data_IF_769141376767
#
_entry.id   IF_769141376767
#
_cell.length_a   1.000
_cell.length_b   1.000
_cell.length_c   1.000
_cell.angle_alpha   90.00
_cell.angle_beta   90.00
_cell.angle_gamma   90.00
#
_symmetry.space_group_name_H-M   'P 1'
#
loop_
_entity.id
_entity.type
_entity.pdbx_description
1 polymer ?
#
# COMPACT_ATOMS: atom_id res chain seq x y z
N UNK A 1 5.62 -28.78 7.80
CA UNK A 1 5.94 -27.37 7.50
C UNK A 1 4.59 -27.38 6.14
N UNK A 2 3.90 -27.38 6.45
CA UNK A 2 3.03 -26.65 5.44
C UNK A 2 2.87 -25.14 5.08
N UNK A 3 3.02 -24.44 4.47
CA UNK A 3 2.91 -23.10 4.14
C UNK A 3 1.30 -22.86 4.22
N UNK A 4 1.32 -21.92 4.81
CA UNK A 4 -0.08 -21.72 5.42
C UNK A 4 -0.25 -20.10 4.89
N UNK A 5 0.22 -20.18 2.88
CA UNK A 5 -0.22 -18.97 2.77
C UNK A 5 -1.84 -18.49 2.61
N UNK A 6 -1.95 -17.22 3.39
CA UNK A 6 -3.62 -16.97 3.88
C UNK A 6 -3.97 -16.87 2.65
N UNK A 7 -5.84 -17.57 2.21
CA UNK A 7 -6.16 -17.60 1.17
C UNK A 7 -6.70 -15.95 0.77
N UNK A 8 -5.67 -15.17 0.07
CA UNK A 8 -5.79 -13.66 -0.33
C UNK A 8 -7.01 -12.88 -0.83
N UNK A 9 -8.24 -13.27 -1.03
CA UNK A 9 -9.43 -13.28 -1.62
C UNK A 9 -10.11 -14.50 -1.56
N UNK A 10 -11.27 -13.55 -0.65
CA UNK A 10 -12.34 -14.28 -0.20
C UNK A 10 -13.18 -14.80 -1.66
N UNK A 11 -13.73 -15.92 -1.96
CA UNK A 11 -14.20 -16.15 -3.27
C UNK A 11 -15.29 -15.38 -3.39
N UNK A 12 -16.25 -15.02 -3.21
CA UNK A 12 -17.84 -14.70 -2.60
C UNK A 12 -17.86 -13.23 -3.27
N UNK A 13 -16.90 -11.88 -3.58
CA UNK A 13 -16.71 -10.91 -3.82
C UNK A 13 -16.13 -10.08 -5.03
N UNK A 14 -16.62 -11.55 -5.80
CA UNK A 14 -16.07 -11.59 -7.27
C UNK A 14 -17.65 -11.03 -8.00
N UNK A 15 -17.33 -9.85 -8.78
CA UNK A 15 -19.08 -9.53 -9.10
C UNK A 15 -19.69 -10.14 -10.43
N UNK A 16 -19.25 -11.88 -10.38
CA UNK A 16 -19.61 -12.60 -11.47
C UNK A 16 -21.04 -12.69 -12.15
N UNK A 17 -22.00 -11.70 -11.73
CA UNK A 17 -23.11 -11.76 -12.04
C UNK A 17 -23.17 -10.57 -13.15
N UNK A 18 -22.39 -9.33 -13.06
CA UNK A 18 -21.68 -8.59 -14.40
C UNK A 18 -20.84 -8.74 -15.39
N UNK A 19 -19.80 -10.03 -14.99
CA UNK A 19 -18.77 -10.63 -15.69
C UNK A 19 -19.27 -11.38 -16.97
N UNK A 20 -19.57 -10.21 -18.08
CA UNK A 20 -20.00 -10.69 -19.43
C UNK A 20 -19.55 -10.05 -20.43
N UNK A 21 -19.57 -10.86 -21.86
CA UNK A 21 -18.68 -10.36 -23.01
C UNK A 21 -17.62 -10.20 -22.80
N UNK A 22 -17.11 -8.80 -23.32
CA UNK A 22 -15.54 -8.10 -23.22
C UNK A 22 -15.05 -8.52 -22.05
N UNK A 23 -15.86 -8.06 -20.98
CA UNK A 23 -15.36 -8.08 -19.30
C UNK A 23 -14.88 -9.36 -18.80
N UNK A 24 -15.96 -10.12 -19.35
CA UNK A 24 -15.46 -11.69 -19.11
C UNK A 24 -14.50 -12.06 -19.86
N UNK A 25 -14.00 -12.22 -21.25
CA UNK A 25 -12.86 -12.03 -21.92
C UNK A 25 -11.16 -11.15 -21.29
N UNK A 26 -11.98 -9.79 -21.15
CA UNK A 26 -10.54 -9.16 -20.10
C UNK A 26 -9.85 -9.71 -18.99
N UNK A 27 -11.24 -10.51 -18.64
CA UNK A 27 -10.87 -11.57 -17.15
C UNK A 27 -9.97 -12.20 -17.11
N UNK A 28 -10.38 -13.40 -18.32
CA UNK A 28 -9.70 -14.50 -18.56
C UNK A 28 -8.71 -13.85 -19.09
N UNK A 29 -8.71 -13.30 -19.87
CA UNK A 29 -6.88 -12.24 -20.36
C UNK A 29 -6.05 -12.43 -19.19
N UNK A 30 -6.40 -11.66 -18.28
CA UNK A 30 -5.30 -10.96 -17.02
C UNK A 30 -5.02 -12.14 -16.07
N UNK A 31 -5.93 -13.02 -16.36
CA UNK A 31 -5.67 -14.67 -15.16
C UNK A 31 -4.56 -15.35 -16.02
N UNK A 32 -4.70 -15.26 -17.89
CA UNK A 32 -3.84 -16.16 -18.09
C UNK A 32 -2.30 -15.72 -18.38
N UNK A 33 -2.47 -14.18 -18.33
CA UNK A 33 -1.10 -13.51 -18.41
C UNK A 33 -0.49 -14.03 -16.78
N UNK A 34 -1.26 -13.25 -15.73
CA UNK A 34 -0.72 -14.17 -14.21
C UNK A 34 -0.42 -15.65 -14.34
N UNK A 35 -1.22 -16.30 -14.51
CA UNK A 35 -0.68 -17.69 -14.43
C UNK A 35 0.31 -18.49 -15.57
N UNK A 36 1.13 -17.33 -15.96
CA UNK A 36 2.16 -17.17 -16.93
C UNK A 36 2.10 -17.67 -18.46
N UNK A 37 0.26 -17.78 -19.10
CA UNK A 37 0.36 -18.55 -20.18
C UNK A 37 1.43 -17.33 -21.66
N UNK A 38 1.64 -18.14 -22.06
CA UNK A 38 2.83 -17.66 -23.22
C UNK A 38 1.45 -17.24 -24.70
N UNK A 39 2.61 -15.95 -25.96
CA UNK A 39 1.83 -15.80 -26.86
C UNK A 39 -0.03 -15.70 -26.63
N UNK A 40 -0.32 -14.42 -26.10
CA UNK A 40 -1.67 -14.92 -25.55
C UNK A 40 -2.23 -13.58 -26.64
N UNK A 41 -3.60 -14.55 -27.13
CA UNK A 41 -3.50 -13.21 -28.52
C UNK A 41 -4.75 -13.01 -28.46
N UNK A 42 -5.35 -12.13 -28.37
CA UNK A 42 -7.07 -11.77 -28.74
C UNK A 42 -7.26 -12.23 -30.00
N UNK A 43 -8.51 -12.77 -30.08
CA UNK A 43 -9.15 -13.18 -31.49
C UNK A 43 -10.62 -12.46 -31.98
N UNK A 44 -10.37 -11.18 -31.83
CA UNK A 44 -11.64 -10.35 -32.61
C UNK A 44 -11.91 -10.50 -33.92
N UNK A 45 -13.45 -11.29 -33.77
CA UNK A 45 -13.88 -11.40 -35.30
C UNK A 45 -14.61 -9.65 -35.67
N UNK A 46 -14.75 -9.32 -36.41
CA UNK A 46 -15.01 -7.90 -37.24
C UNK A 46 -15.98 -7.01 -36.48
N UNK A 47 -15.63 -6.07 -36.13
CA UNK A 47 -16.53 -4.88 -36.06
C UNK A 47 -17.70 -4.77 -35.60
N UNK A 48 -17.92 -4.84 -34.29
CA UNK A 48 -19.33 -4.18 -33.35
C UNK A 48 -19.93 -5.26 -33.08
N UNK A 49 -20.29 -5.77 -31.78
CA UNK A 49 -20.85 -6.31 -30.77
C UNK A 49 -21.17 -8.24 -31.52
N UNK A 50 -20.65 -8.84 -31.34
CA UNK A 50 -20.94 -10.37 -31.21
C UNK A 50 -21.09 -10.58 -32.92
N UNK A 51 -19.95 -11.53 -32.66
CA UNK A 51 -20.32 -12.65 -34.28
C UNK A 51 -19.74 -12.20 -35.43
N UNK A 52 -18.44 -12.83 -36.09
CA UNK A 52 -18.57 -13.62 -37.25
C UNK A 52 -17.08 -14.89 -37.07
N UNK A 53 -17.45 -16.15 -36.91
CA UNK A 53 -16.77 -16.90 -37.56
C UNK A 53 -15.63 -17.53 -36.92
N UNK A 54 -15.27 -17.71 -35.92
CA UNK A 54 -14.24 -19.01 -35.33
C UNK A 54 -14.84 -19.71 -33.49
N UNK A 55 -16.15 -18.90 -32.68
CA UNK A 55 -16.12 -19.10 -31.58
C UNK A 55 -14.53 -19.59 -30.48
N UNK A 56 -13.51 -18.52 -30.83
CA UNK A 56 -12.65 -18.57 -30.30
C UNK A 56 -12.34 -16.51 -29.80
N UNK A 57 -12.38 -16.47 -28.37
CA UNK A 57 -11.94 -14.78 -27.93
C UNK A 57 -10.24 -15.23 -27.90
N UNK A 58 -9.77 -15.76 -26.67
CA UNK A 58 -8.33 -15.83 -26.57
C UNK A 58 -7.46 -17.34 -27.49
N UNK A 59 -6.56 -16.80 -27.71
CA UNK A 59 -5.69 -18.00 -27.81
C UNK A 59 -4.30 -17.57 -27.40
N UNK A 60 -4.14 -18.77 -26.38
CA UNK A 60 -2.58 -19.10 -25.95
C UNK A 60 -1.95 -20.16 -25.85
N UNK A 61 -0.45 -19.99 -25.26
CA UNK A 61 0.54 -21.28 -25.34
C UNK A 61 0.59 -21.83 -23.65
N UNK A 62 0.17 -22.93 -23.16
CA UNK A 62 0.79 -23.36 -21.82
C UNK A 62 1.66 -24.23 -21.75
N UNK A 63 2.66 -24.27 -21.05
CA UNK A 63 3.73 -25.25 -21.09
C UNK A 63 3.25 -26.34 -19.87
N UNK A 64 2.98 -27.35 -20.35
CA UNK A 64 2.19 -28.41 -19.29
C UNK A 64 3.40 -29.51 -19.33
N UNK A 65 4.34 -30.10 -18.50
CA UNK A 65 4.95 -30.96 -17.55
C UNK A 65 4.32 -32.14 -18.72
N UNK A 66 5.19 -32.66 -19.35
CA UNK A 66 5.27 -34.23 -19.79
C UNK A 66 5.70 -35.35 -19.10
N UNK A 67 5.53 -36.36 -19.60
CA UNK A 67 5.45 -37.60 -18.86
C UNK A 67 7.11 -38.12 -18.30
N UNK A 68 7.86 -37.38 -19.06
CA UNK A 68 9.45 -37.24 -19.07
C UNK A 68 9.91 -36.04 -18.56
N UNK A 69 9.27 -34.86 -17.75
CA UNK A 69 9.69 -34.18 -16.68
C UNK A 69 9.97 -32.84 -17.35
N UNK A 70 9.81 -32.93 -18.82
CA UNK A 70 10.28 -31.44 -19.88
C UNK A 70 8.96 -30.63 -19.83
N UNK A 71 8.81 -29.76 -19.94
CA UNK A 71 8.10 -28.35 -20.40
C UNK A 71 7.55 -28.40 -21.75
N UNK A 72 6.09 -29.43 -22.38
CA UNK A 72 5.92 -28.58 -23.77
C UNK A 72 4.34 -27.86 -23.74
N UNK A 73 4.68 -27.03 -24.64
CA UNK A 73 3.88 -25.99 -25.02
C UNK A 73 2.41 -26.93 -25.58
N UNK A 74 1.74 -26.77 -25.09
CA UNK A 74 0.19 -26.57 -25.78
C UNK A 74 -0.80 -25.71 -25.84
N UNK A 75 -1.13 -25.74 -27.47
CA UNK A 75 -2.18 -24.54 -27.74
C UNK A 75 -3.40 -25.00 -26.95
N UNK A 76 -3.94 -23.40 -26.27
CA UNK A 76 -5.14 -23.86 -26.06
C UNK A 76 -6.10 -22.49 -26.94
N UNK A 77 -7.23 -22.81 -26.66
CA UNK A 77 -8.74 -21.93 -26.93
C UNK A 77 -9.46 -21.33 -26.15
N UNK A 78 -9.98 -20.53 -26.07
CA UNK A 78 -10.59 -20.06 -24.70
C UNK A 78 -11.66 -19.45 -25.46
N UNK A 79 -12.71 -19.88 -24.88
CA UNK A 79 -14.25 -18.92 -25.75
C UNK A 79 -14.85 -18.75 -24.18
N UNK A 80 -15.38 -17.24 -24.36
CA UNK A 80 -16.10 -16.95 -23.27
C UNK A 80 -17.35 -16.82 -23.69
N UNK A 81 -18.39 -17.08 -22.19
CA UNK A 81 -19.84 -17.05 -22.65
C UNK A 81 -20.54 -16.57 -21.56
N UNK A 82 -20.74 -15.80 -21.43
CA UNK A 82 -21.40 -14.61 -20.31
C UNK A 82 -22.58 -15.14 -20.38
N UNK A 83 -23.58 -15.57 -19.24
CA UNK A 83 -24.71 -15.87 -19.33
C UNK A 83 -25.61 -15.49 -17.72
N UNK A 84 -26.89 -15.28 -17.86
CA UNK A 84 -27.31 -15.17 -16.00
C UNK A 84 -28.02 -16.16 -16.10
N UNK A 85 -28.04 -17.41 -16.43
CA UNK A 85 -28.54 -18.56 -16.04
C UNK A 85 -27.24 -19.77 -16.19
N UNK A 86 -27.54 -21.05 -17.03
CA UNK A 86 -27.01 -22.16 -16.79
C UNK A 86 -26.44 -21.98 -18.60
N UNK A 87 -25.15 -22.56 -18.71
CA UNK A 87 -24.40 -22.74 -19.92
C UNK A 87 -25.28 -24.43 -20.48
N UNK A 88 -25.70 -24.33 -21.93
CA UNK A 88 -26.15 -25.71 -22.48
C UNK A 88 -24.65 -26.53 -23.71
N UNK A 89 -25.03 -27.24 -23.45
CA UNK A 89 -24.40 -28.27 -24.45
C UNK A 89 -24.02 -27.95 -25.70
N UNK A 90 -25.33 -27.33 -26.94
CA UNK A 90 -25.14 -26.81 -28.13
C UNK A 90 -23.83 -25.11 -28.24
N UNK A 91 -23.28 -24.77 -26.97
CA UNK A 91 -22.64 -23.95 -26.58
C UNK A 91 -21.24 -24.12 -27.08
N UNK A 92 -21.10 -25.58 -25.88
CA UNK A 92 -20.05 -26.18 -26.01
C UNK A 92 -19.62 -26.62 -27.32
N UNK A 93 -20.07 -27.58 -27.58
CA UNK A 93 -20.26 -28.34 -29.01
C UNK A 93 -19.81 -27.70 -29.81
N UNK A 94 -20.61 -26.20 -30.02
CA UNK A 94 -20.10 -25.51 -31.29
C UNK A 94 -18.93 -24.89 -31.37
N UNK A 95 -18.05 -24.63 -29.61
CA UNK A 95 -16.59 -24.18 -29.79
C UNK A 95 -15.84 -25.33 -30.06
N UNK A 96 -15.99 -26.75 -29.51
CA UNK A 96 -15.52 -27.72 -30.17
C UNK A 96 -15.41 -28.41 -31.86
N UNK A 97 -16.52 -28.18 -32.05
CA UNK A 97 -16.46 -28.68 -33.51
C UNK A 97 -15.29 -27.58 -34.01
N UNK A 98 -15.60 -26.13 -34.01
CA UNK A 98 -14.63 -25.24 -34.40
C UNK A 98 -13.43 -25.54 -34.51
N UNK A 99 -13.33 -25.77 -33.14
CA UNK A 99 -11.77 -26.15 -32.98
C UNK A 99 -11.07 -27.22 -33.98
N UNK A 100 -11.73 -28.69 -34.39
CA UNK A 100 -11.50 -29.46 -34.86
C UNK A 100 -10.93 -29.67 -36.39
N UNK A 101 -11.20 -28.23 -36.85
CA UNK A 101 -10.31 -26.99 -38.18
C UNK A 101 -9.03 -27.12 -37.64
N UNK A 102 -8.94 -26.82 -36.55
CA UNK A 102 -7.48 -26.27 -36.23
C UNK A 102 -6.35 -26.90 -35.62
N UNK A 103 -5.02 -26.94 -35.58
CA UNK A 103 -4.43 -27.87 -34.93
C UNK A 103 -4.23 -26.74 -33.31
N UNK A 104 -5.07 -26.93 -32.71
CA UNK A 104 -5.79 -27.31 -31.14
C UNK A 104 -5.55 -28.28 -29.81
N UNK A 105 -4.75 -27.99 -29.14
CA UNK A 105 -4.38 -29.26 -27.98
C UNK A 105 -6.32 -29.39 -26.80
N UNK A 106 -6.27 -27.97 -26.79
CA UNK A 106 -7.64 -27.76 -25.56
C UNK A 106 -7.89 -26.68 -25.57
N UNK A 107 -9.33 -26.55 -25.85
CA UNK A 107 -10.39 -25.72 -25.91
C UNK A 107 -11.28 -25.61 -24.48
N UNK A 108 -11.31 -24.66 -23.83
CA UNK A 108 -11.90 -23.84 -22.79
C UNK A 108 -12.78 -23.62 -22.92
N UNK A 109 -14.07 -23.39 -22.89
CA UNK A 109 -15.74 -22.81 -21.96
C UNK A 109 -15.12 -22.20 -20.69
N UNK A 110 -14.96 -21.28 -21.00
CA UNK A 110 -15.47 -20.16 -19.68
C UNK A 110 -16.58 -19.28 -19.43
N UNK A 111 -17.36 -19.65 -18.33
CA UNK A 111 -18.92 -18.88 -18.13
C UNK A 111 -18.95 -18.16 -16.78
N UNK A 112 -19.48 -17.46 -16.43
CA UNK A 112 -19.91 -16.91 -14.90
C UNK A 112 -20.61 -17.15 -14.11
N UNK A 113 -21.11 -18.03 -14.34
CA UNK A 113 -21.84 -19.10 -13.91
C UNK A 113 -21.75 -20.48 -14.13
N UNK A 114 -22.92 -21.59 -14.36
CA UNK A 114 -22.98 -23.02 -14.35
C UNK A 114 -23.30 -23.76 -15.71
N UNK A 115 -22.38 -24.45 -15.93
CA UNK A 115 -22.48 -25.78 -17.02
C UNK A 115 -23.70 -26.36 -16.26
N UNK A 116 -24.77 -26.70 -17.21
CA UNK A 116 -26.08 -27.65 -17.16
C UNK A 116 -25.04 -29.51 -17.00
N UNK A 117 -25.86 -29.96 -16.32
CA UNK A 117 -24.97 -31.59 -16.00
C UNK A 117 -24.96 -32.28 -17.47
N UNK A 118 -25.90 -32.05 -18.51
CA UNK A 118 -26.02 -32.88 -20.10
C UNK A 118 -24.76 -32.62 -20.64
N UNK A 119 -24.12 -31.17 -20.26
CA UNK A 119 -23.14 -30.60 -21.03
C UNK A 119 -21.93 -31.04 -20.33
N UNK A 120 -21.79 -30.95 -19.14
CA UNK A 120 -20.70 -32.14 -18.20
C UNK A 120 -20.67 -33.08 -19.14
N UNK A 121 -21.13 -34.07 -18.84
CA UNK A 121 -21.48 -36.30 -19.45
C UNK A 121 -21.09 -36.04 -20.70
N UNK A 122 -21.68 -34.70 -21.71
CA UNK A 122 -21.20 -34.23 -23.01
C UNK A 122 -19.88 -34.42 -23.07
N UNK A 123 -19.16 -33.18 -22.29
CA UNK A 123 -17.51 -32.95 -22.49
C UNK A 123 -17.03 -34.03 -21.64
N UNK A 124 -17.16 -35.50 -21.16
CA UNK A 124 -16.95 -36.41 -20.81
C UNK A 124 -16.44 -37.17 -21.46
N UNK A 125 -17.66 -37.46 -22.27
CA UNK A 125 -17.55 -38.54 -23.46
C UNK A 125 -17.12 -38.15 -24.44
N UNK A 126 -17.06 -37.00 -24.94
CA UNK A 126 -16.03 -36.00 -26.22
C UNK A 126 -14.47 -36.33 -25.86
N UNK A 127 -14.03 -35.71 -24.57
CA UNK A 127 -12.46 -35.99 -24.52
C UNK A 127 -11.88 -37.52 -24.02
N UNK A 128 -12.99 -39.01 -24.50
CA UNK A 128 -12.92 -40.11 -23.97
C UNK A 128 -12.35 -40.39 -25.72
N UNK A 129 -13.19 -39.61 -27.06
CA UNK A 129 -13.22 -40.11 -28.06
C UNK A 129 -12.48 -39.25 -28.89
N UNK A 130 -11.48 -38.03 -28.69
CA UNK A 130 -10.83 -37.63 -29.39
C UNK A 130 -9.50 -36.64 -28.89
N UNK A 131 -8.52 -36.46 -29.76
CA UNK A 131 -7.53 -36.09 -29.51
C UNK A 131 -7.37 -34.26 -28.81
N UNK A 132 -8.45 -33.61 -29.31
CA UNK A 132 -8.89 -32.27 -29.01
C UNK A 132 -9.59 -32.34 -27.56
N UNK A 133 -9.05 -31.78 -26.65
CA UNK A 133 -9.76 -32.20 -25.15
C UNK A 133 -10.37 -30.82 -25.19
N UNK A 134 -11.52 -30.54 -24.24
CA UNK A 134 -12.58 -30.02 -23.88
C UNK A 134 -12.35 -29.72 -22.57
N UNK A 135 -12.38 -28.54 -21.78
CA UNK A 135 -12.27 -28.09 -20.38
C UNK A 135 -13.75 -27.07 -20.24
N UNK A 136 -14.10 -27.22 -18.86
CA UNK A 136 -15.43 -26.11 -18.30
C UNK A 136 -14.71 -25.29 -17.02
N UNK A 137 -14.69 -24.02 -17.60
CA UNK A 137 -14.49 -23.23 -16.63
C UNK A 137 -15.25 -22.30 -16.15
N UNK A 138 -16.67 -22.59 -14.85
CA UNK A 138 -17.71 -22.45 -14.43
C UNK A 138 -17.37 -21.47 -13.39
N UNK A 139 -18.16 -20.42 -13.21
CA UNK A 139 -17.77 -19.62 -11.63
C UNK A 139 -17.00 -19.69 -10.65
N UNK A 140 -17.13 -21.47 -10.34
CA UNK A 140 -16.91 -21.31 -9.21
C UNK A 140 -15.24 -22.30 -9.74
N UNK A 141 -14.91 -22.75 -10.48
CA UNK A 141 -13.57 -22.55 -11.12
C UNK A 141 -12.63 -21.64 -11.34
N UNK A 142 -13.24 -20.54 -12.39
CA UNK A 142 -12.93 -19.25 -12.37
C UNK A 142 -12.74 -18.62 -10.92
N UNK A 143 -13.69 -18.84 -9.94
CA UNK A 143 -12.94 -17.73 -8.86
C UNK A 143 -11.69 -18.43 -7.71
N UNK A 144 -12.15 -20.15 -7.23
CA UNK A 144 -11.01 -20.48 -7.47
C UNK A 144 -9.75 -20.41 -8.21
N UNK A 145 -9.32 -19.98 -9.65
CA UNK A 145 -8.31 -19.53 -10.46
C UNK A 145 -7.78 -18.13 -10.03
N UNK A 146 -8.99 -17.56 -9.89
CA UNK A 146 -8.89 -15.72 -9.50
C UNK A 146 -8.29 -15.79 -8.10
N UNK A 147 -8.71 -16.61 -7.36
CA UNK A 147 -8.43 -16.40 -5.56
C UNK A 147 -6.42 -16.73 -5.75
N UNK A 148 -6.28 -17.71 -6.71
CA UNK A 148 -4.51 -17.40 -6.53
C UNK A 148 -3.56 -16.50 -7.53
N UNK A 149 -4.67 -16.00 -8.12
CA UNK A 149 -4.00 -14.53 -8.51
C UNK A 149 -4.46 -12.96 -7.89
N UNK A 150 -3.81 -12.68 -7.16
CA UNK A 150 -4.03 -11.12 -6.44
C UNK A 150 -3.98 -10.43 -7.23
N UNK A 151 -2.69 -10.60 -8.08
CA UNK A 151 -2.44 -9.75 -9.25
C UNK A 151 -3.51 -8.74 -10.15
N UNK A 152 -4.35 -10.10 -11.08
CA UNK A 152 -5.32 -10.32 -12.00
C UNK A 152 -6.39 -9.29 -11.16
N UNK A 153 -7.06 -9.92 -10.34
CA UNK A 153 -8.30 -9.09 -9.63
C UNK A 153 -8.11 -7.90 -8.77
N UNK A 154 -6.56 -7.79 -8.32
CA UNK A 154 -6.73 -6.21 -7.92
C UNK A 154 -6.88 -5.48 -9.41
N UNK A 155 -6.60 -5.78 -10.27
CA UNK A 155 -6.24 -5.15 -11.96
C UNK A 155 -7.72 -4.69 -12.09
N UNK A 156 -8.59 -5.94 -12.27
CA UNK A 156 -9.58 -6.18 -12.70
C UNK A 156 -10.81 -5.18 -12.36
N UNK A 157 -10.55 -5.70 -10.84
CA UNK A 157 -11.74 -5.00 -9.72
C UNK A 157 -11.76 -4.39 -9.25
N UNK A 158 -10.34 -3.08 -9.12
CA UNK A 158 -9.86 -2.12 -8.21
C UNK A 158 -11.13 -1.31 -7.89
N UNK A 159 -12.27 -0.74 -9.13
CA UNK A 159 -13.21 0.07 -8.71
C UNK A 159 -14.23 -0.91 -7.94
N UNK A 160 -14.71 -2.02 -8.51
CA UNK A 160 -16.02 -2.39 -8.17
C UNK A 160 -15.77 -3.51 -6.89
N UNK A 161 -14.60 -2.91 -6.31
CA UNK A 161 -14.23 -3.42 -4.93
C UNK A 161 -15.36 -2.68 -3.84
N UNK A 162 -15.96 -3.21 -2.96
CA UNK A 162 -16.77 -2.09 -1.74
C UNK A 162 -15.87 -1.81 -1.36
N UNK A 163 -15.59 -0.83 -0.09
CA UNK A 163 -15.17 0.48 0.59
C UNK A 163 -14.30 -0.23 1.01
N UNK A 164 -14.57 -1.80 2.27
CA UNK A 164 -13.70 -2.12 2.97
C UNK A 164 -12.98 -3.24 2.26
N UNK A 165 -13.15 -3.75 1.37
CA UNK A 165 -12.32 -3.88 0.45
C UNK A 165 -10.94 -3.58 -0.26
N UNK A 166 -11.56 -1.94 -0.44
CA UNK A 166 -10.81 -1.03 -1.01
C UNK A 166 -9.63 -0.37 0.50
N UNK A 167 -9.97 -0.69 1.54
CA UNK A 167 -9.41 -0.10 2.31
C UNK A 167 -8.30 -1.37 3.12
N UNK A 168 -8.59 -2.93 2.97
CA UNK A 168 -7.85 -4.06 3.11
C UNK A 168 -6.69 -4.05 2.20
N UNK A 169 -7.14 -4.05 0.56
CA UNK A 169 -6.08 -3.43 -0.48
C UNK A 169 -5.19 -3.02 -0.25
N UNK A 170 -5.85 -1.54 -0.01
CA UNK A 170 -4.67 -0.66 0.69
C UNK A 170 -3.70 -0.92 1.83
N UNK A 171 -4.37 -1.92 2.73
CA UNK A 171 -3.97 -1.91 3.80
C UNK A 171 -2.46 -3.27 3.79
N UNK A 172 -3.20 -4.35 2.76
CA UNK A 172 -2.37 -5.29 2.67
C UNK A 172 -0.90 -4.74 1.44
N UNK A 173 -1.52 -3.98 0.43
CA UNK A 173 -0.14 -3.42 -0.33
C UNK A 173 0.77 -2.61 0.21
N UNK A 174 0.38 -1.84 1.21
CA UNK A 174 1.37 -1.00 2.52
C UNK A 174 1.84 -2.14 3.01
N UNK A 175 1.68 -2.67 3.79
CA UNK A 175 2.23 -3.92 4.49
C UNK A 175 3.00 -4.96 3.91
N UNK A 176 2.65 -5.17 3.19
CA UNK A 176 3.31 -6.39 2.25
C UNK A 176 4.45 -5.65 1.26
N UNK A 177 4.31 -4.70 0.66
CA UNK A 177 5.16 -4.29 -0.24
C UNK A 177 5.67 -3.33 -0.16
N UNK A 178 4.92 -2.03 0.52
CA UNK A 178 5.35 -0.50 0.63
C UNK A 178 4.86 0.06 -0.60
N UNK A 179 3.74 -0.56 -1.37
CA UNK A 179 2.93 0.13 -2.25
C UNK A 179 2.02 1.54 -1.93
N UNK A 180 2.23 2.72 -2.39
CA UNK A 180 1.25 3.41 -1.82
C UNK A 180 0.20 3.62 -2.73
N UNK A 181 -1.28 3.91 -2.56
CA UNK A 181 -2.32 4.31 -3.53
C UNK A 181 -2.56 5.63 -3.73
N UNK A 182 -2.71 5.81 -4.68
CA UNK A 182 -3.45 7.33 -5.23
C UNK A 182 -4.42 8.03 -4.34
N UNK A 183 -4.26 9.49 -4.17
CA UNK A 183 -5.32 9.55 -3.53
C UNK A 183 -6.87 9.92 -3.72
N UNK A 184 -6.78 9.68 -5.11
CA UNK A 184 -8.54 9.35 -5.01
C UNK A 184 -8.88 8.03 -4.63
N UNK A 185 -8.43 7.64 -3.71
CA UNK A 185 -8.32 6.08 -3.07
C UNK A 185 -8.96 6.41 -1.70
N UNK A 186 -7.90 7.50 -1.18
CA UNK A 186 -8.01 8.21 0.03
C UNK A 186 -9.07 8.80 0.12
N UNK A 187 -9.66 10.13 -0.58
CA UNK A 187 -10.62 10.28 -0.49
C UNK A 187 -12.00 9.89 -0.66
N UNK A 188 -12.11 8.74 -1.28
CA UNK A 188 -13.47 8.31 -1.41
C UNK A 188 -13.46 7.45 -0.14
N UNK A 189 -11.92 6.67 0.54
CA UNK A 189 -12.26 6.33 1.75
C UNK A 189 -12.69 6.84 3.01
N UNK A 190 -12.15 8.50 2.76
CA UNK A 190 -12.54 9.64 3.95
C UNK A 190 -14.12 10.03 4.09
N UNK A 191 -14.23 10.04 2.38
CA UNK A 191 -15.78 10.82 2.39
C UNK A 191 -17.22 9.80 2.82
N UNK A 192 -16.47 8.32 2.90
CA UNK A 192 -17.56 7.51 3.39
C UNK A 192 -16.38 6.17 4.69
N UNK A 193 -15.79 7.49 5.10
CA UNK A 193 -14.87 6.69 6.44
C UNK A 193 -16.47 5.76 7.65
N UNK A 194 -17.48 6.07 7.63
CA UNK A 194 -18.14 5.43 8.76
C UNK A 194 -19.12 4.63 7.85
N UNK A 195 -18.80 3.77 6.87
CA UNK A 195 -18.97 2.84 5.84
C UNK A 195 -17.78 1.61 6.69
N UNK A 196 -17.02 2.00 7.12
CA UNK A 196 -16.04 0.64 6.87
C UNK A 196 -15.79 0.62 8.52
N UNK A 197 -15.17 -0.43 9.44
CA UNK A 197 -14.21 -0.57 10.14
C UNK A 197 -12.83 -0.53 10.11
N UNK A 198 -12.50 0.95 10.54
CA UNK A 198 -10.81 1.08 10.36
C UNK A 198 -9.94 -0.21 11.53
N UNK A 199 -9.47 -1.23 11.49
CA UNK A 199 -8.71 -1.12 12.63
C UNK A 199 -6.97 -0.69 12.82
N UNK A 200 -6.40 -1.11 13.61
CA UNK A 200 -5.03 -0.25 13.30
C UNK A 200 -4.26 -0.10 12.40
N UNK A 201 -4.56 -1.36 11.77
CA UNK A 201 -3.11 -1.78 10.34
C UNK A 201 -3.57 -0.88 9.63
N UNK A 202 -4.96 -0.95 9.25
CA UNK A 202 -5.53 0.30 8.18
C UNK A 202 -5.96 1.79 8.54
N UNK A 203 -5.50 2.10 10.07
CA UNK A 203 -4.94 3.14 10.43
C UNK A 203 -3.80 3.46 9.75
N UNK A 204 -2.95 3.18 10.37
CA UNK A 204 -1.18 3.60 10.04
C UNK A 204 -1.12 3.39 8.66
N UNK A 205 -1.69 2.38 8.02
CA UNK A 205 -1.66 2.00 6.61
C UNK A 205 -1.88 3.46 5.39
N UNK A 206 -3.19 4.22 6.43
CA UNK A 206 -4.33 5.36 5.34
C UNK A 206 -3.21 6.78 6.03
N UNK A 207 -2.65 6.77 6.95
CA UNK A 207 -1.89 7.82 7.35
C UNK A 207 -0.53 7.84 6.37
N UNK A 208 -0.02 6.94 6.48
CA UNK A 208 1.51 6.23 5.76
C UNK A 208 1.47 6.92 4.55
N UNK A 209 -0.01 6.83 3.71
CA UNK A 209 -0.14 7.03 2.40
C UNK A 209 -0.35 8.77 2.53
N UNK A 210 -1.02 8.89 3.15
CA UNK A 210 -1.36 10.89 3.32
C UNK A 210 -0.16 11.17 3.51
N UNK A 211 0.69 10.69 4.09
CA UNK A 211 2.03 11.34 4.18
C UNK A 211 2.83 11.53 3.01
N UNK A 212 2.88 10.11 2.00
CA UNK A 212 3.50 10.21 0.83
C UNK A 212 2.32 10.73 -0.41
N UNK A 213 1.40 10.78 -0.26
CA UNK A 213 0.62 11.89 -1.06
C UNK A 213 0.81 13.42 -0.73
N UNK A 214 1.21 13.92 0.26
CA UNK A 214 1.57 15.10 0.96
C UNK A 214 -0.01 15.71 1.56
N UNK A 215 -1.02 14.67 1.74
CA UNK A 215 -2.31 15.02 2.30
C UNK A 215 -2.68 15.25 3.05
N UNK A 216 -1.93 14.75 4.39
CA UNK A 216 -2.24 14.23 5.77
C UNK A 216 -3.28 15.60 6.12
N UNK A 217 -3.34 17.07 6.02
CA UNK A 217 -3.74 17.76 6.65
C UNK A 217 -5.15 17.75 6.04
N UNK A 218 -5.55 16.82 4.56
CA UNK A 218 -6.78 17.24 4.33
C UNK A 218 -7.69 16.08 4.83
N UNK A 219 -7.29 15.09 5.39
CA UNK A 219 -7.64 13.67 6.23
C UNK A 219 -6.61 13.30 7.03
N UNK A 220 -6.80 14.14 8.21
CA UNK A 220 -6.40 13.80 9.47
C UNK A 220 -6.26 12.87 10.30
N UNK A 221 -6.44 11.32 9.37
CA UNK A 221 -6.85 10.09 10.53
C UNK A 221 -6.63 9.38 11.71
N UNK A 222 -5.53 10.36 12.08
CA UNK A 222 -5.53 9.75 14.15
C UNK A 222 -6.02 10.88 14.19
N UNK A 223 -5.95 11.88 14.11
CA UNK A 223 -7.50 13.37 14.29
C UNK A 223 -9.15 12.73 14.84
N UNK A 224 -9.30 12.45 13.86
CA UNK A 224 -10.14 11.58 13.34
C UNK A 224 -10.91 10.40 14.46
N UNK A 225 -9.75 10.03 14.59
CA UNK A 225 -9.82 8.21 15.23
C UNK A 225 -10.23 8.54 16.84
N UNK A 226 -10.86 7.30 17.56
CA UNK A 226 -10.51 7.91 19.36
C UNK A 226 -9.54 7.42 20.00
N UNK A 227 -9.21 7.77 21.31
CA UNK A 227 -8.15 8.36 22.16
C UNK A 227 -7.73 6.70 22.25
N UNK A 228 -8.25 5.55 22.08
CA UNK A 228 -8.37 4.13 21.83
C UNK A 228 -7.83 3.60 21.42
N UNK A 229 -8.51 4.17 19.84
CA UNK A 229 -7.99 3.66 18.28
C UNK A 229 -6.54 4.35 17.81
N UNK A 230 -5.92 5.42 18.62
CA UNK A 230 -4.46 6.15 18.46
C UNK A 230 -3.67 5.25 19.16
N UNK A 231 -3.86 4.91 20.01
CA UNK A 231 -3.10 4.09 20.99
C UNK A 231 -3.07 2.63 20.53
N UNK A 232 -4.13 1.85 20.13
CA UNK A 232 -3.96 0.56 19.29
C UNK A 232 -3.19 0.93 18.45
N UNK A 233 -2.94 1.79 17.26
CA UNK A 233 -2.51 2.36 16.42
C UNK A 233 -1.00 2.45 16.56
N UNK A 234 -0.81 3.39 17.58
CA UNK A 234 0.48 3.46 17.89
C UNK A 234 1.10 2.00 18.40
N UNK A 235 0.38 0.98 19.22
CA UNK A 235 1.08 -0.33 20.01
C UNK A 235 1.36 -1.37 18.24
N UNK A 236 0.20 -1.32 17.63
CA UNK A 236 0.22 -2.12 16.20
C UNK A 236 2.07 -1.61 15.68
N UNK A 237 1.83 -0.29 15.33
CA UNK A 237 2.74 0.34 14.50
C UNK A 237 4.21 0.15 15.12
N UNK A 238 4.66 0.25 16.40
CA UNK A 238 5.81 -0.50 17.47
C UNK A 238 5.82 -1.56 17.55
N UNK A 239 4.87 -2.34 17.26
CA UNK A 239 4.95 -4.04 17.35
C UNK A 239 5.47 -4.72 15.98
N UNK A 240 5.61 -4.04 14.68
CA UNK A 240 5.50 -4.11 13.46
C UNK A 240 7.35 -3.23 13.01
N UNK A 241 7.91 -2.35 14.02
CA UNK A 241 8.39 -1.64 13.12
C UNK A 241 9.83 -2.24 13.18
N UNK A 242 10.35 -2.87 13.66
CA UNK A 242 11.37 -4.15 12.89
C UNK A 242 11.36 -4.58 11.25
N UNK A 243 10.24 -4.75 11.38
CA UNK A 243 9.71 -5.57 10.49
C UNK A 243 9.20 -5.09 9.09
N UNK A 244 9.24 -3.04 9.21
CA UNK A 244 9.04 -2.36 8.46
C UNK A 244 10.19 -1.81 8.17
N UNK A 245 10.94 -1.38 9.00
CA UNK A 245 12.65 -1.21 8.70
C UNK A 245 13.10 -1.88 7.84
N UNK A 246 13.17 -3.22 8.34
CA UNK A 246 14.07 -4.09 7.81
C UNK A 246 13.72 -4.27 6.04
N UNK A 247 12.31 -4.39 5.91
CA UNK A 247 11.86 -4.46 4.82
C UNK A 247 11.88 -3.51 3.60
N UNK A 248 11.76 -2.07 4.06
CA UNK A 248 11.95 -0.86 3.44
C UNK A 248 13.44 -0.53 3.06
N UNK A 249 14.07 -1.23 3.45
CA UNK A 249 15.52 -1.18 3.60
C UNK A 249 15.65 -2.08 2.38
N UNK A 250 15.37 -3.37 2.57
CA UNK A 250 15.55 -4.19 1.70
C UNK A 250 14.75 -3.76 -0.09
N UNK A 251 13.44 -3.36 0.09
CA UNK A 251 12.75 -2.98 -0.92
C UNK A 251 13.29 -1.23 -1.53
N UNK A 252 14.70 -0.94 -0.79
CA UNK A 252 14.94 0.61 -1.31
C UNK A 252 13.80 1.53 -1.73
N UNK A 253 12.99 1.24 -0.05
CA UNK A 253 11.86 2.09 -0.68
C UNK A 253 11.80 3.22 0.48
N UNK A 254 11.11 4.49 -0.15
CA UNK A 254 11.24 5.45 0.99
C UNK A 254 10.94 5.25 1.54
N UNK A 255 10.91 5.55 2.73
CA UNK A 255 11.28 4.99 4.21
C UNK A 255 10.46 7.00 5.02
N UNK A 256 10.59 7.92 4.39
CA UNK A 256 10.04 9.37 5.43
C UNK A 256 8.53 9.24 5.45
N UNK A 257 7.77 8.67 4.72
CA UNK A 257 5.99 8.73 5.03
C UNK A 257 5.98 7.90 5.74
N UNK A 258 6.75 6.62 6.26
CA UNK A 258 6.70 5.95 7.50
C UNK A 258 6.87 6.98 8.74
N UNK A 259 8.08 7.29 8.82
CA UNK A 259 8.47 8.22 9.98
C UNK A 259 7.12 9.65 9.98
N UNK A 260 7.55 9.72 9.02
CA UNK A 260 6.16 10.72 9.12
C UNK A 260 4.71 10.57 9.53
N UNK A 261 4.43 9.40 9.60
CA UNK A 261 2.76 8.82 9.94
C UNK A 261 3.31 8.08 11.36
N UNK A 262 4.16 7.73 11.72
CA UNK A 262 4.41 7.36 13.42
C UNK A 262 4.70 8.48 14.09
N UNK A 263 5.36 9.58 13.31
CA UNK A 263 5.08 10.88 14.53
C UNK A 263 3.89 11.29 14.44
N UNK A 264 2.96 11.63 13.47
CA UNK A 264 1.99 11.90 13.81
C UNK A 264 0.82 10.90 14.89
N UNK A 265 0.91 9.66 14.51
CA UNK A 265 0.55 9.10 15.29
C UNK A 265 0.74 8.90 16.34
N UNK A 266 2.34 9.33 17.51
CA UNK A 266 2.87 9.59 18.25
C UNK A 266 2.80 11.17 18.96
N UNK A 267 2.39 11.85 18.12
CA UNK A 267 1.87 13.53 18.25
C UNK A 267 0.51 13.28 18.62
N UNK A 268 -0.72 13.08 17.93
CA UNK A 268 -1.40 12.56 18.16
C UNK A 268 -1.73 11.82 20.27
N UNK A 269 -0.92 11.01 20.25
CA UNK A 269 -1.02 10.20 21.44
C UNK A 269 -1.02 11.19 22.31
N UNK A 270 0.08 11.56 22.40
CA UNK A 270 0.56 12.46 23.35
C UNK A 270 0.06 13.56 23.84
N UNK A 271 -0.94 14.06 23.04
CA UNK A 271 -1.88 15.16 23.33
C UNK A 271 -2.94 14.80 24.63
N UNK A 272 -2.95 14.22 24.66
CA UNK A 272 -4.22 13.23 25.45
C UNK A 272 -3.91 12.71 26.17
N UNK A 273 -2.00 11.48 26.45
CA UNK A 273 -1.79 10.98 27.34
C UNK A 273 -0.33 11.05 27.94
N UNK A 274 0.02 10.93 29.02
CA UNK A 274 1.29 11.63 29.41
C UNK A 274 2.51 11.00 28.90
N UNK A 275 3.24 11.82 28.46
CA UNK A 275 5.21 11.57 28.21
C UNK A 275 5.10 9.90 28.59
N UNK A 276 5.04 9.99 29.80
CA UNK A 276 5.52 8.52 30.73
C UNK A 276 4.97 7.22 30.36
N UNK A 277 3.30 7.45 29.63
CA UNK A 277 2.96 6.43 29.25
C UNK A 277 2.79 6.02 28.35
N UNK A 278 3.08 6.98 26.90
CA UNK A 278 3.58 6.96 25.64
C UNK A 278 5.10 5.97 25.80
N UNK A 279 5.80 6.69 26.47
CA UNK A 279 7.09 6.21 26.32
C UNK A 279 7.60 4.60 26.96
N UNK A 280 6.53 4.09 27.78
CA UNK A 280 6.57 2.71 28.46
C UNK A 280 5.99 1.44 26.83
N UNK A 281 5.12 2.06 26.35
CA UNK A 281 4.65 1.74 24.86
C UNK A 281 5.85 1.63 24.22
N UNK A 282 6.77 2.37 23.71
CA UNK A 282 8.16 2.53 22.80
C UNK A 282 9.66 1.42 23.91
N UNK A 283 9.23 1.45 24.93
CA UNK A 283 10.14 0.47 25.88
C UNK A 283 10.07 -1.14 25.97
N UNK A 284 8.47 -0.94 25.72
CA UNK A 284 7.71 -2.59 25.45
C UNK A 284 8.38 -3.29 24.64
N UNK A 285 8.12 -2.52 23.08
CA UNK A 285 8.57 -2.65 21.98
C UNK A 285 10.13 -2.64 21.66
N UNK A 286 11.00 -1.96 22.02
CA UNK A 286 12.09 -1.45 21.54
C UNK A 286 13.61 -1.63 22.40
N UNK A 287 13.47 -1.78 24.05
CA UNK A 287 13.96 -2.03 24.60
C UNK A 287 14.57 -3.52 25.04
N UNK A 288 13.95 -4.72 24.62
CA UNK A 288 13.89 -6.01 24.92
C UNK A 288 13.35 -6.70 23.86
N UNK A 289 13.90 -7.92 24.01
CA UNK A 289 12.88 -9.27 23.32
C UNK A 289 13.39 -10.29 23.64
N UNK A 290 12.78 -11.46 24.09
CA UNK A 290 12.63 -12.87 24.64
C UNK A 290 13.44 -12.33 26.23
N UNK A 291 13.18 -11.15 26.88
CA UNK A 291 14.19 -11.33 28.41
C UNK A 291 15.66 -10.51 27.79
N UNK A 292 15.85 -10.43 26.48
CA UNK A 292 17.16 -9.91 26.77
C UNK A 292 16.87 -8.59 26.21
N UNK A 293 17.96 -7.83 26.11
CA UNK A 293 18.32 -6.04 25.95
C UNK A 293 18.38 -6.49 24.08
N UNK A 294 17.69 -5.26 23.48
CA UNK A 294 17.70 -5.35 21.97
C UNK A 294 19.13 -4.98 21.54
N UNK A 295 19.66 -5.50 20.31
CA UNK A 295 21.02 -5.14 20.09
C UNK A 295 20.75 -3.80 19.59
N UNK A 296 21.96 -2.83 19.58
CA UNK A 296 22.21 -1.75 19.86
C UNK A 296 21.79 -1.10 18.13
N UNK A 297 23.00 -2.20 17.55
CA UNK A 297 22.66 -1.67 16.01
C UNK A 297 21.22 -2.10 15.35
N UNK A 298 20.22 -2.83 16.32
CA UNK A 298 18.79 -3.10 15.69
C UNK A 298 18.18 -1.78 16.11
N UNK A 299 17.96 -0.85 17.63
CA UNK A 299 17.57 0.10 17.89
C UNK A 299 18.04 1.15 16.56
N UNK A 300 19.60 1.44 16.36
CA UNK A 300 20.10 2.25 15.77
C UNK A 300 19.31 1.98 13.60
N UNK A 301 18.45 1.05 13.51
CA UNK A 301 18.34 1.29 12.41
C UNK A 301 16.58 1.11 12.27
N UNK A 302 16.23 0.82 13.46
CA UNK A 302 14.54 0.93 13.32
C UNK A 302 14.07 1.79 14.13
N UNK A 303 14.63 2.74 15.47
CA UNK A 303 14.28 3.88 16.48
C UNK A 303 14.60 5.05 16.20
N UNK A 304 16.24 4.97 16.10
CA UNK A 304 16.97 6.53 16.51
C UNK A 304 16.11 7.03 14.62
N UNK A 305 15.93 6.27 13.70
CA UNK A 305 15.79 7.54 12.49
C UNK A 305 14.81 8.08 12.71
N UNK A 306 13.54 7.41 13.43
CA UNK A 306 12.39 7.75 13.80
C UNK A 306 12.12 9.03 14.40
N UNK A 307 13.14 9.18 15.87
CA UNK A 307 13.40 9.64 16.83
C UNK A 307 13.95 10.81 16.19
N UNK A 308 15.04 10.95 15.23
CA UNK A 308 15.61 11.91 14.70
C UNK A 308 14.84 13.02 13.83
N UNK A 309 13.73 11.97 13.09
CA UNK A 309 12.79 12.73 11.99
C UNK A 309 11.65 13.64 12.90
N UNK A 310 11.14 13.02 14.29
CA UNK A 310 10.58 13.56 15.17
C UNK A 310 10.87 15.21 15.74
N UNK A 311 12.57 14.74 16.09
CA UNK A 311 12.93 16.05 16.43
C UNK A 311 13.45 17.10 15.59
N UNK A 312 13.47 16.59 14.35
CA UNK A 312 13.49 17.80 13.63
C UNK A 312 12.24 17.93 12.85
N UNK A 313 11.05 17.35 13.05
CA UNK A 313 9.82 18.28 13.05
C UNK A 313 9.69 18.90 13.93
N UNK A 314 9.82 18.42 15.14
CA UNK A 314 9.69 19.51 16.24
C UNK A 314 10.71 21.05 16.17
N UNK A 315 11.76 20.64 15.49
CA UNK A 315 12.92 22.18 15.43
C UNK A 315 11.89 22.65 14.37
N UNK A 316 11.21 22.13 13.47
CA UNK A 316 11.21 23.00 12.20
C UNK A 316 9.58 24.01 12.47
N UNK A 317 8.56 23.04 13.13
CA UNK A 317 7.98 24.16 13.84
C UNK A 317 7.83 25.15 14.85
N UNK A 318 8.87 25.28 15.96
CA UNK A 318 9.46 25.67 16.76
C UNK A 318 10.37 26.44 16.22
N UNK A 319 11.22 26.98 15.69
CA UNK A 319 12.54 27.59 14.61
C UNK A 319 11.72 28.45 14.65
N UNK A 320 10.84 28.70 13.33
CA UNK A 320 10.15 30.09 12.55
C UNK A 320 9.43 31.32 13.82
N UNK A 321 9.62 31.03 15.18
CA UNK A 321 9.09 31.66 15.78
C UNK A 321 10.59 32.03 16.75
N UNK A 322 11.07 31.05 17.03
CA UNK A 322 12.31 31.22 18.37
C UNK A 322 13.12 32.46 18.21
N UNK A 323 12.85 33.07 19.14
CA UNK A 323 14.45 34.16 19.48
C UNK A 323 15.52 34.02 19.71
N UNK A 324 15.65 32.57 19.91
CA UNK A 324 16.99 32.07 20.37
C UNK A 324 17.75 31.47 19.62
N UNK A 325 16.94 30.57 18.57
CA UNK A 325 17.22 29.74 17.37
C UNK A 325 17.19 30.13 16.09
N UNK A 326 19.10 30.72 15.70
CA UNK A 326 18.72 30.63 14.15
C UNK A 326 19.40 29.68 13.34
N UNK A 327 18.90 29.21 12.34
CA UNK A 327 19.04 28.07 11.36
C UNK A 327 19.80 28.83 10.01
N UNK A 328 21.46 28.72 9.81
CA UNK A 328 21.74 29.11 9.10
C UNK A 328 21.03 28.92 7.47
N UNK A 329 20.72 27.71 7.14
CA UNK A 329 19.69 27.17 6.00
C UNK A 329 18.74 27.05 6.13
N UNK A 330 17.86 28.38 5.47
CA UNK A 330 16.91 27.50 4.59
C UNK A 330 17.71 27.60 2.91
N UNK A 331 17.81 26.23 2.42
CA UNK A 331 18.03 26.13 1.02
C UNK A 331 17.29 27.32 0.23
N UNK A 332 18.31 28.35 -0.44
CA UNK A 332 17.87 29.12 -1.17
C UNK A 332 17.25 28.75 -2.40
N UNK A 333 15.46 28.48 -2.52
CA UNK A 333 15.32 28.47 -3.89
C UNK A 333 14.98 29.48 -4.78
N UNK A 334 15.36 29.13 -5.90
CA UNK A 334 14.80 29.67 -7.14
C UNK A 334 12.77 30.11 -6.71
N UNK A 335 12.54 31.20 -7.64
CA UNK A 335 11.21 31.09 -7.88
C UNK A 335 10.48 29.85 -8.24
N UNK A 336 11.44 28.88 -8.73
CA UNK A 336 10.53 28.12 -9.67
C UNK A 336 10.70 26.48 -8.80
N UNK A 337 11.20 27.05 -7.89
CA UNK A 337 11.51 25.62 -6.41
C UNK A 337 12.82 24.94 -6.81
N UNK A 338 13.99 25.35 -7.76
CA UNK A 338 15.10 24.57 -7.64
C UNK A 338 16.09 25.16 -6.57
N UNK A 339 17.02 24.47 -5.98
CA UNK A 339 17.79 24.42 -4.66
C UNK A 339 19.39 25.25 -5.56
N UNK A 340 19.57 26.71 -5.53
CA UNK A 340 20.16 27.63 -5.83
C UNK A 340 21.78 26.96 -6.03
N UNK A 341 22.12 25.91 -4.80
CA UNK A 341 23.58 25.74 -4.28
C UNK A 341 23.94 24.28 -5.49
N UNK A 342 22.64 23.87 -5.84
CA UNK A 342 22.70 22.03 -6.95
C UNK A 342 22.42 23.13 -8.49
N UNK A 343 21.91 24.05 -8.77
CA UNK A 343 21.05 24.94 -10.05
C UNK A 343 22.07 24.87 -10.61
N UNK A 344 23.20 25.30 -11.10
CA UNK A 344 24.40 24.86 -12.37
C UNK A 344 24.71 23.79 -12.16
N UNK A 345 24.94 22.66 -11.68
CA UNK A 345 25.31 21.40 -12.35
C UNK A 345 24.08 20.92 -13.21
N UNK A 346 23.11 21.45 -13.52
CA UNK A 346 22.28 21.19 -14.78
C UNK A 346 22.93 21.15 -16.33
N UNK A 347 23.85 22.08 -15.78
CA UNK A 347 24.69 22.80 -17.22
C UNK A 347 26.99 22.10 -16.93
N UNK A 348 26.48 20.66 -16.19
CA UNK A 348 27.38 20.50 -16.30
C UNK A 348 27.45 18.99 -16.53
N UNK A 349 28.34 18.71 -17.69
CA UNK A 349 28.08 16.60 -17.75
C UNK A 349 28.05 15.41 -16.64
N UNK A 350 28.74 16.00 -15.59
CA UNK A 350 29.10 15.13 -14.50
C UNK A 350 28.14 15.00 -13.60
N UNK A 351 26.74 16.15 -13.62
CA UNK A 351 25.85 16.44 -13.01
C UNK A 351 26.03 16.77 -11.34
N UNK A 352 25.35 17.22 -10.47
CA UNK A 352 25.76 17.18 -9.28
C UNK A 352 26.16 16.14 -8.44
N UNK A 353 27.29 16.49 -7.31
CA UNK A 353 28.30 15.57 -7.00
C UNK A 353 26.86 14.76 -5.73
N UNK A 354 26.90 13.84 -5.60
CA UNK A 354 26.11 13.05 -4.35
C UNK A 354 26.50 13.89 -3.04
N UNK A 355 25.03 14.96 -2.62
CA UNK A 355 25.49 15.32 -1.32
C UNK A 355 25.94 14.31 -0.13
N UNK A 356 27.42 15.07 0.45
CA UNK A 356 27.68 14.61 1.46
C UNK A 356 26.98 15.57 2.65
N UNK A 357 26.19 14.76 3.72
CA UNK A 357 25.31 15.67 4.79
C UNK A 357 26.36 16.58 4.86
N UNK A 358 25.99 17.32 4.77
CA UNK A 358 26.91 19.00 5.57
C UNK A 358 26.00 19.19 7.09
N UNK A 359 26.71 18.89 7.38
CA UNK A 359 26.27 18.78 9.06
C UNK A 359 25.54 20.31 9.25
N UNK A 360 24.23 21.07 9.93
CA UNK A 360 23.29 22.02 10.34
C UNK A 360 24.05 22.60 11.17
N UNK A 361 24.05 23.92 11.00
CA UNK A 361 24.49 24.64 12.28
C UNK A 361 23.64 25.47 12.53
N UNK A 362 23.50 25.50 13.94
CA UNK A 362 22.79 26.47 14.62
C UNK A 362 23.75 27.49 15.51
N UNK A 363 22.99 28.90 14.84
CA UNK A 363 23.65 29.91 15.77
C UNK A 363 22.13 30.09 16.99
N UNK A 364 23.05 30.18 18.08
CA UNK A 364 22.06 30.10 19.67
C UNK A 364 22.52 31.45 20.46
N UNK A 365 21.80 32.25 20.54
CA UNK A 365 21.62 32.86 21.70
C UNK A 365 21.24 32.89 22.83
N UNK A 366 22.17 32.62 23.86
CA UNK A 366 22.31 32.22 24.86
C UNK A 366 21.76 33.11 26.03
N UNK A 367 21.47 34.21 26.04
CA UNK A 367 20.84 34.98 27.16
C UNK A 367 19.40 35.24 26.74
N UNK A 368 18.67 35.08 25.16
CA UNK A 368 17.14 34.61 25.68
C UNK A 368 16.95 33.91 25.74
N UNK A 369 15.67 33.96 26.48
CA UNK A 369 14.78 33.10 26.92
C UNK A 369 13.76 32.07 25.60
N UNK A 370 13.49 30.94 25.87
CA UNK A 370 12.56 29.87 25.07
C UNK A 370 11.09 30.65 25.16
N UNK A 371 10.69 30.73 23.67
CA UNK A 371 9.28 31.32 23.54
C UNK A 371 8.26 30.06 24.25
N UNK A 372 8.54 28.69 24.49
CA UNK A 372 7.91 27.20 24.75
C UNK A 372 7.96 27.19 26.02
N UNK A 373 8.65 27.96 26.77
CA UNK A 373 8.72 27.87 27.93
C UNK A 373 10.09 26.81 28.74
N UNK A 374 10.56 26.53 27.82
CA UNK A 374 11.99 25.88 28.75
C UNK A 374 13.10 26.48 29.01
N UNK A 375 13.47 26.00 30.49
CA UNK A 375 14.25 26.58 31.34
C UNK A 375 15.45 26.58 30.32
N UNK A 376 16.11 27.75 29.67
CA UNK A 376 17.54 27.65 29.34
C UNK A 376 18.17 28.67 29.77
N UNK A 377 19.52 28.89 29.27
CA UNK A 377 20.28 29.91 29.99
C UNK A 377 21.93 29.11 29.40
N UNK A 378 22.93 29.90 29.94
CA UNK A 378 24.56 29.72 28.97
C UNK A 378 25.35 28.05 29.60
N UNK A 379 24.28 27.35 30.54
CA UNK A 379 24.60 26.18 30.91
C UNK A 379 23.65 24.83 30.27
N UNK A 380 22.49 25.69 29.74
CA UNK A 380 21.22 24.60 29.68
C UNK A 380 21.03 25.36 28.01
N UNK A 381 21.41 24.47 27.54
CA UNK A 381 20.71 24.17 25.54
C UNK A 381 19.39 24.30 25.66
N UNK A 382 19.15 24.01 24.47
CA UNK A 382 17.79 23.66 23.66
C UNK A 382 17.71 22.26 23.94
N UNK A 383 16.12 21.84 24.85
CA UNK A 383 16.09 20.23 24.94
C UNK A 383 15.25 19.67 22.97
N UNK A 384 15.34 20.53 22.21
CA UNK A 384 15.34 20.24 20.70
C UNK A 384 16.54 20.07 20.10
N UNK A 385 17.53 20.49 20.56
CA UNK A 385 18.74 20.30 20.17
C UNK A 385 20.08 19.56 20.70
N UNK A 386 19.65 19.62 21.77
CA UNK A 386 20.55 18.94 22.77
C UNK A 386 20.68 17.17 22.85
N UNK A 387 19.54 17.03 23.01
CA UNK A 387 18.61 15.73 23.37
C UNK A 387 18.96 14.52 21.98
N UNK A 388 19.71 13.25 22.53
CA UNK A 388 19.73 11.99 21.40
C UNK A 388 19.06 11.23 20.95
N UNK A 389 18.65 11.23 19.78
CA UNK A 389 17.67 10.37 19.48
C UNK A 389 18.00 9.20 19.92
N UNK A 390 17.81 9.32 21.02
CA UNK A 390 17.69 7.31 21.31
C UNK A 390 16.28 7.00 22.42
N UNK A 391 16.31 5.48 22.54
CA UNK A 391 14.87 4.88 23.42
C UNK A 391 15.46 5.58 24.80
N UNK A 392 17.00 5.34 25.45
CA UNK A 392 16.99 5.95 26.80
C UNK A 392 16.67 7.60 26.89
N UNK A 393 16.23 8.36 25.80
CA UNK A 393 15.64 9.44 26.07
C UNK A 393 14.51 9.91 25.83
N UNK A 394 13.65 8.47 25.57
CA UNK A 394 12.27 8.77 24.60
C UNK A 394 11.01 9.41 25.66
N UNK A 395 10.97 9.21 26.93
CA UNK A 395 10.06 10.00 27.39
C UNK A 395 10.53 11.59 27.43
N UNK A 396 11.88 11.80 27.76
CA UNK A 396 12.49 13.35 27.76
C UNK A 396 12.08 13.77 26.51
N UNK A 397 12.50 13.24 25.14
CA UNK A 397 11.98 13.61 23.87
C UNK A 397 10.27 13.62 23.82
N UNK A 398 9.49 12.44 24.00
CA UNK A 398 7.84 12.94 24.20
C UNK A 398 7.62 14.47 25.55
N UNK A 399 8.24 14.26 26.51
CA UNK A 399 7.84 15.55 26.93
C UNK A 399 8.56 16.84 26.41
N UNK A 400 9.46 16.87 25.80
CA UNK A 400 9.57 18.20 25.08
C UNK A 400 8.45 18.20 23.59
N UNK A 401 8.07 17.59 22.87
CA UNK A 401 6.90 17.46 21.85
C UNK A 401 6.14 17.25 22.21
N UNK A 402 5.52 16.92 23.44
CA UNK A 402 4.20 17.35 24.30
C UNK A 402 4.21 19.12 24.21
N UNK A 403 4.98 19.78 24.75
CA UNK A 403 4.94 20.90 25.06
C UNK A 403 5.11 21.73 24.34
N UNK A 404 6.04 21.58 23.00
CA UNK A 404 5.67 22.38 21.69
C UNK A 404 4.57 22.09 21.16
N UNK A 405 4.12 21.39 20.99
CA UNK A 405 2.45 20.98 20.62
C UNK A 405 1.36 21.30 20.78
N UNK A 406 1.29 21.50 22.28
CA UNK A 406 0.52 22.41 22.97
C UNK A 406 0.65 23.80 22.99
N UNK A 407 2.18 24.31 23.05
CA UNK A 407 2.08 25.53 22.51
C UNK A 407 1.43 25.94 21.28
N UNK A 408 2.04 25.18 20.27
CA UNK A 408 1.92 26.17 18.76
C UNK A 408 0.39 25.50 18.22
N UNK A 409 -0.03 24.69 18.64
CA UNK A 409 -1.18 24.61 18.33
C UNK A 409 -2.44 25.36 19.12
N UNK A 410 -2.37 25.72 20.50
CA UNK A 410 -3.04 27.13 21.00
C UNK A 410 -2.96 28.61 20.41
N UNK A 411 -1.36 28.70 20.08
CA UNK A 411 -1.33 29.64 19.27
C UNK A 411 -2.00 29.93 17.64
N UNK A 412 -2.04 28.69 16.95
CA UNK A 412 -2.99 28.68 15.79
C UNK A 412 -4.12 28.81 16.08
N UNK A 413 -4.98 27.84 17.24
CA UNK A 413 -5.75 28.09 17.30
C UNK A 413 -6.67 29.71 17.48
N UNK A 414 -5.91 30.09 18.44
CA UNK A 414 -6.01 31.79 18.36
C UNK A 414 -6.19 32.44 17.48
N UNK A 415 -4.96 32.44 16.52
CA UNK A 415 -4.94 33.30 15.04
C UNK A 415 -6.23 32.61 14.28
N UNK A 416 -7.06 31.20 14.21
CA UNK A 416 -8.23 30.96 13.55
C UNK A 416 -9.36 31.86 14.61
N UNK A 417 -9.12 31.62 15.34
CA UNK A 417 -9.92 32.61 16.00
C UNK A 417 -10.44 33.72 15.97
N UNK A 418 -9.50 34.92 15.79
CA UNK A 418 -9.54 36.15 15.45
C UNK A 418 -9.44 36.08 14.04
N UNK A 419 -9.04 35.55 13.32
CA UNK A 419 -9.78 35.49 11.86
C UNK A 419 -11.00 35.22 11.49
N UNK A 420 -11.64 34.45 12.42
CA UNK A 420 -13.39 34.34 12.19
C UNK A 420 -14.13 35.51 12.84
N UNK A 421 -13.64 37.02 13.82
CA UNK A 421 -14.27 37.51 14.14
C UNK A 421 -14.32 38.84 13.34
N UNK A 422 -13.11 39.04 12.28
CA UNK A 422 -13.23 39.81 11.60
C UNK A 422 -14.04 39.17 10.06
#
# INVERSE_FOLDING_TARGET
MASDDPEWIIPSSIPFDELKGKDLEECVYWLLDAMGAQDIEWRIGGSGGGAADGGRDLEAKILVPSADGDLSPKTYWFECKGRSKTVEPEVVKQAAFNALAFDVDVVVVVTNTTFTNPTTDWVKSWNHKHRLQVQLWDKTKLERLLSKQPRAVLRLFGHSLSLAWRLQALSSRFWSRFEYSPSSTLEALWERQHEVTIGPLERFALIANECATATLEQRPWAAAASDSDVMETLFITLANIYYVSFRAIESGANQTPIFQAMNYVVLQAIRHHSPADVAKIFEIFLSQWNDLPMPEAATQIAAEPFLQNLLVELQEICTPACRRLSRVRRPQLTSDGHNMESYWYRFTPSGAPLSTEEPIRWLIETARPCNIGYLVDEERNCPLIDTEPSISEIERILEAAQRVVAHRMGYWQDEQARKKTI
#
